data_IF_392640412736
#
_entry.id   IF_392640412736
#
_cell.length_a   1.000
_cell.length_b   1.000
_cell.length_c   1.000
_cell.angle_alpha   90.00
_cell.angle_beta   90.00
_cell.angle_gamma   90.00
#
_symmetry.space_group_name_H-M   'P 1'
#
loop_
_entity.id
_entity.type
_entity.pdbx_description
1 polymer ?
#
# COMPACT_ATOMS: atom_id res chain seq x y z
N UNK A 1 3.86 11.72 -12.08
CA UNK A 1 4.01 10.83 -10.71
C UNK A 1 3.11 9.86 -10.87
N UNK A 2 3.61 8.56 -9.94
CA UNK A 2 3.66 7.69 -9.92
C UNK A 2 2.26 7.04 -9.26
N UNK A 3 1.33 5.83 -9.30
CA UNK A 3 0.44 5.09 -9.00
C UNK A 3 1.05 3.98 -8.40
N UNK A 4 1.86 3.26 -7.16
CA UNK A 4 1.88 1.88 -7.30
C UNK A 4 0.81 1.14 -6.25
N UNK A 5 0.14 -0.15 -7.16
CA UNK A 5 -0.79 -0.88 -6.59
C UNK A 5 -0.13 -1.70 -6.12
N UNK A 6 -0.37 -2.20 -4.62
CA UNK A 6 -0.32 -3.58 -3.83
C UNK A 6 -1.38 -4.21 -3.27
N UNK A 7 -1.60 -5.22 -4.08
CA UNK A 7 -2.29 -6.16 -3.21
C UNK A 7 -1.74 -7.13 -2.14
N UNK A 8 -2.87 -7.25 -1.23
CA UNK A 8 -2.57 -7.90 0.41
C UNK A 8 -3.56 -9.12 0.52
N UNK A 9 -2.97 -10.12 0.52
CA UNK A 9 -3.99 -11.53 0.71
C UNK A 9 -3.77 -11.27 2.09
N UNK A 10 -5.10 -11.16 2.92
CA UNK A 10 -4.56 -11.33 4.37
C UNK A 10 -5.10 -13.00 4.65
N UNK A 11 -3.92 -13.60 5.95
CA UNK A 11 -4.21 -14.76 6.77
C UNK A 11 -5.52 -15.17 6.52
N UNK A 12 -6.02 -16.78 6.67
CA UNK A 12 -7.42 -16.81 6.87
C UNK A 12 -8.41 -16.44 8.52
N UNK A 13 -9.33 -15.99 8.30
CA UNK A 13 -10.04 -15.81 9.48
C UNK A 13 -9.44 -14.48 9.69
N UNK A 14 -8.44 -13.39 9.13
CA UNK A 14 -7.87 -11.86 9.93
C UNK A 14 -9.13 -11.00 9.20
N UNK A 15 -9.90 -10.05 9.90
CA UNK A 15 -10.75 -9.15 9.41
C UNK A 15 -10.34 -7.77 9.13
N UNK A 16 -10.79 -7.00 8.48
CA UNK A 16 -10.82 -5.73 7.61
C UNK A 16 -10.25 -4.78 9.42
N UNK A 17 -10.80 -5.27 10.53
CA UNK A 17 -10.43 -4.35 11.48
C UNK A 17 -9.01 -4.16 12.10
N UNK A 18 -8.49 -6.02 12.26
CA UNK A 18 -7.48 -6.33 12.42
C UNK A 18 -6.55 -5.78 11.48
N UNK A 19 -6.76 -5.83 10.33
CA UNK A 19 -5.77 -4.93 9.31
C UNK A 19 -5.31 -3.64 9.10
N UNK A 20 -6.83 -2.68 9.62
CA UNK A 20 -6.57 -1.22 10.02
C UNK A 20 -5.78 -0.66 11.21
N UNK A 21 -6.08 -1.84 12.16
CA UNK A 21 -5.52 -1.40 13.64
C UNK A 21 -3.71 -1.89 13.26
N UNK A 22 -3.54 -3.02 12.78
CA UNK A 22 -2.18 -2.97 12.24
C UNK A 22 -1.48 -2.19 11.16
N UNK A 23 -2.26 -1.71 10.69
CA UNK A 23 -1.99 -0.52 9.46
C UNK A 23 -1.80 1.14 9.62
N UNK A 24 -2.09 1.42 10.57
CA UNK A 24 -2.61 2.30 10.93
C UNK A 24 -1.48 2.53 12.42
N UNK A 25 -0.44 3.74 11.77
CA UNK A 25 0.74 3.88 12.74
C UNK A 25 0.53 4.07 14.19
N UNK A 26 1.42 3.67 15.55
CA UNK A 26 1.06 5.11 16.50
C UNK A 26 1.80 5.92 16.45
N UNK A 27 2.86 6.68 15.57
CA UNK A 27 3.00 8.03 15.11
C UNK A 27 3.34 8.24 13.66
N UNK A 28 2.31 9.30 13.23
CA UNK A 28 1.79 9.74 12.25
C UNK A 28 2.82 10.26 11.17
N UNK A 29 4.40 10.35 11.13
CA UNK A 29 5.41 10.90 11.06
C UNK A 29 5.44 10.87 9.76
N UNK A 30 6.31 11.85 8.80
CA UNK A 30 5.94 12.05 7.59
C UNK A 30 6.03 10.71 6.47
N UNK A 31 5.15 10.43 5.69
CA UNK A 31 5.39 9.16 4.98
C UNK A 31 5.20 9.85 3.62
N UNK A 32 6.05 9.47 2.56
CA UNK A 32 6.80 10.21 1.51
C UNK A 32 5.65 10.13 0.70
N UNK A 33 4.41 9.41 1.11
CA UNK A 33 3.31 9.00 -0.12
C UNK A 33 1.73 9.55 0.19
N UNK A 34 1.28 10.03 -0.43
CA UNK A 34 -0.46 9.91 -0.47
C UNK A 34 -0.67 8.30 -0.24
N UNK A 35 -1.42 7.49 0.57
CA UNK A 35 -1.66 6.59 0.56
C UNK A 35 -3.47 6.33 0.78
N UNK A 36 -3.67 5.52 -0.24
CA UNK A 36 -5.34 5.22 -0.07
C UNK A 36 -5.20 3.46 -0.10
N UNK A 37 -6.61 3.13 1.11
CA UNK A 37 -6.63 1.78 1.08
C UNK A 37 -8.11 1.52 1.00
N UNK A 38 -8.04 0.42 0.31
CA UNK A 38 -9.32 -0.22 0.16
C UNK A 38 -9.60 -1.40 0.35
N UNK A 39 -10.68 -1.82 0.39
CA UNK A 39 -11.01 -3.34 0.80
C UNK A 39 -11.39 -4.26 -0.84
N UNK A 40 -11.26 -5.21 -1.34
CA UNK A 40 -11.58 -6.21 -2.57
C UNK A 40 -13.45 -6.14 -1.81
N UNK A 41 -14.06 -6.29 -2.60
CA UNK A 41 -15.75 -6.27 -2.59
C UNK A 41 -16.59 -7.57 -2.96
N UNK A 42 -15.23 -8.50 -3.42
CA UNK A 42 -15.42 -9.72 -3.66
C UNK A 42 -14.69 -11.37 -2.92
N UNK A 43 -13.66 -10.36 -2.22
CA UNK A 43 -12.82 -11.39 -1.67
C UNK A 43 -12.66 -10.55 -0.16
N UNK A 44 -12.94 -11.08 0.85
CA UNK A 44 -12.82 -10.30 2.21
C UNK A 44 -11.05 -10.71 2.53
N UNK A 45 -10.18 -10.92 1.98
CA UNK A 45 -9.06 -11.65 2.77
C UNK A 45 -8.24 -10.82 2.08
N UNK A 46 -9.07 -9.76 0.52
CA UNK A 46 -7.76 -9.01 -0.48
C UNK A 46 -8.04 -7.00 0.36
N UNK A 47 -6.92 -6.69 0.13
CA UNK A 47 -6.99 -5.46 0.41
C UNK A 47 -5.74 -4.60 -0.33
N UNK A 48 -6.19 -3.84 -1.07
CA UNK A 48 -5.37 -3.13 -1.81
C UNK A 48 -4.78 -1.03 -1.37
N UNK A 49 -3.80 -1.23 -1.63
CA UNK A 49 -2.92 -0.43 -1.21
C UNK A 49 -2.36 0.47 -2.42
N UNK A 50 -2.77 2.14 -2.39
CA UNK A 50 -2.36 2.92 -3.90
C UNK A 50 -1.34 3.60 -3.09
N UNK A 51 -0.66 4.30 -3.66
CA UNK A 51 0.60 5.18 -2.95
C UNK A 51 0.97 5.95 -4.25
N UNK A 52 0.68 7.18 -3.62
CA UNK A 52 0.93 8.14 -5.02
C UNK A 52 2.04 8.71 -4.49
N UNK A 53 3.27 8.67 -5.99
CA UNK A 53 4.29 8.76 -5.48
C UNK A 53 5.22 10.21 -6.50
N UNK A 54 5.80 11.26 -6.04
CA UNK A 54 6.19 12.41 -6.95
C UNK A 54 7.61 11.49 -7.07
N UNK A 55 7.98 10.65 -8.23
CA UNK A 55 9.25 10.14 -8.54
C UNK A 55 8.93 9.55 -9.55
N UNK A 56 10.38 9.50 -10.47
CA UNK A 56 10.49 8.61 -12.02
C UNK A 56 10.42 6.87 -11.35
N UNK A 57 10.28 6.13 -12.24
CA UNK A 57 10.24 4.83 -11.99
C UNK A 57 11.59 4.10 -11.56
N UNK A 58 12.52 4.51 -11.90
CA UNK A 58 13.74 4.78 -11.88
C UNK A 58 14.43 4.78 -10.25
N UNK A 59 13.59 5.99 -9.79
CA UNK A 59 13.66 6.11 -8.10
C UNK A 59 12.84 5.32 -7.47
N UNK A 60 12.11 4.49 -7.76
CA UNK A 60 10.97 3.77 -7.45
C UNK A 60 11.34 2.54 -7.63
N UNK A 61 12.41 1.79 -8.22
CA UNK A 61 12.75 0.53 -7.80
C UNK A 61 13.78 0.86 -7.14
N UNK A 62 14.94 1.60 -7.08
CA UNK A 62 15.74 1.68 -5.99
C UNK A 62 15.45 2.09 -4.52
N UNK A 63 14.11 2.58 -4.92
CA UNK A 63 13.13 2.64 -3.23
C UNK A 63 12.32 1.65 -2.73
N UNK A 64 11.63 0.90 -3.74
CA UNK A 64 10.58 0.39 -3.23
C UNK A 64 10.28 -0.51 -2.09
N UNK A 65 11.57 -1.23 -1.72
CA UNK A 65 12.10 -1.80 -0.35
C UNK A 65 11.77 -0.97 0.89
N UNK A 66 12.43 0.29 0.42
CA UNK A 66 11.72 1.35 1.81
C UNK A 66 10.68 1.78 1.83
N UNK A 67 9.56 1.89 0.96
CA UNK A 67 8.06 1.77 1.02
C UNK A 67 7.16 1.36 1.81
N UNK A 68 7.88 0.21 1.83
CA UNK A 68 7.28 -0.39 2.78
C UNK A 68 7.83 -0.56 4.72
N UNK A 69 6.58 0.26 5.33
CA UNK A 69 7.42 1.12 6.56
C UNK A 69 8.05 0.13 7.48
N UNK A 70 8.84 0.00 8.16
CA UNK A 70 9.57 -1.36 9.06
C UNK A 70 8.39 -1.36 10.20
N UNK A 71 7.80 -0.59 10.51
CA UNK A 71 7.30 -0.47 12.11
C UNK A 71 6.11 -1.32 11.77
N UNK A 72 5.00 -1.05 10.26
CA UNK A 72 3.59 -1.86 10.20
C UNK A 72 4.75 -3.14 9.77
N UNK A 73 5.78 -3.48 9.24
CA UNK A 73 6.27 -4.60 8.65
C UNK A 73 6.26 -5.65 9.49
N UNK A 74 6.60 -5.94 10.79
CA UNK A 74 6.16 -6.86 11.99
C UNK A 74 4.60 -7.37 12.09
N UNK A 75 3.91 -6.15 12.23
CA UNK A 75 2.36 -6.10 12.70
C UNK A 75 1.57 -6.95 11.19
N UNK A 76 2.01 -6.16 10.43
CA UNK A 76 1.56 -6.52 8.75
C UNK A 76 1.79 -8.28 8.51
N UNK A 77 3.32 -8.49 8.95
CA UNK A 77 3.48 -9.84 8.41
C UNK A 77 2.94 -11.12 9.42
N UNK A 78 2.32 -11.04 10.69
CA UNK A 78 1.40 -11.50 11.15
C UNK A 78 0.12 -11.57 10.98
N UNK A 79 -0.15 -10.88 10.32
CA UNK A 79 -1.92 -10.94 9.62
C UNK A 79 -1.71 -11.04 7.83
N UNK A 80 -0.98 -10.80 6.98
CA UNK A 80 -0.73 -10.69 5.63
C UNK A 80 -0.16 -11.97 5.34
N UNK A 81 -1.18 -12.66 4.12
CA UNK A 81 -0.26 -13.87 3.69
C UNK A 81 0.96 -13.41 2.76
N UNK A 82 0.23 -12.53 1.43
CA UNK A 82 0.97 -12.12 0.50
C UNK A 82 1.15 -10.75 0.34
N UNK A 83 1.97 -10.45 -0.27
CA UNK A 83 2.10 -8.60 -1.04
C UNK A 83 2.58 -8.82 -1.99
N UNK A 84 2.00 -8.66 -2.67
CA UNK A 84 2.38 -8.01 -4.94
C UNK A 84 1.88 -7.09 -4.88
N UNK A 85 2.88 -6.71 -5.89
CA UNK A 85 3.20 -4.94 -6.95
C UNK A 85 2.23 -5.49 -7.80
N UNK A 86 0.60 -5.00 -8.07
CA UNK A 86 -0.35 -5.64 -8.71
C UNK A 86 0.44 -5.02 -10.23
N UNK A 87 0.86 -3.50 -10.38
CA UNK A 87 1.52 -2.94 -10.97
C UNK A 87 1.45 -1.73 -10.66
N UNK A 88 2.67 -0.71 -11.28
CA UNK A 88 3.40 0.28 -11.52
C UNK A 88 2.79 1.46 -12.70
N UNK A 89 1.82 2.31 -12.47
CA UNK A 89 1.34 3.30 -13.31
C UNK A 89 1.57 5.08 -13.42
N UNK A 90 1.94 5.54 -14.34
CA UNK A 90 2.17 6.70 -14.65
C UNK A 90 1.11 7.48 -14.34
N UNK A 91 0.89 8.70 -14.21
CA UNK A 91 -0.04 9.70 -14.64
C UNK A 91 -0.21 10.36 -15.82
N UNK A 92 -1.20 9.67 -16.56
CA UNK A 92 -1.40 10.52 -18.27
C UNK A 92 -1.90 12.14 -18.16
N UNK A 93 -2.95 12.46 -16.98
CA UNK A 93 -3.20 13.74 -17.02
C UNK A 93 -2.13 14.76 -15.83
N UNK A 94 -1.36 14.11 -14.88
CA UNK A 94 -0.79 15.15 -14.09
C UNK A 94 -2.13 15.47 -12.86
N UNK A 95 -1.74 16.49 -12.62
CA UNK A 95 -2.51 17.14 -11.79
C UNK A 95 -4.09 18.40 -12.66
N UNK A 96 -3.78 17.96 -13.48
CA UNK A 96 -4.63 18.93 -14.67
C UNK A 96 -6.34 17.97 -14.13
N UNK A 97 -7.12 18.95 -13.65
CA UNK A 97 -8.64 18.79 -13.79
C UNK A 97 -9.00 18.42 -14.99
N UNK A 98 -9.76 17.60 -15.10
CA UNK A 98 -10.95 17.15 -15.64
C UNK A 98 -12.33 17.29 -16.20
#
# INVERSE_FOLDING_TARGET
MLRAVFVRTLKAGVTYEQFMEAWVPEDVDDYPAKVSVSRNAADDRQVITILELDMSVAEFEDKRTALTRPDALERLAEIVDTTELAGLYEDVFGNKDL
#
